data_IF_568304926376
#
_entry.id   IF_568304926376
#
_cell.length_a   1.000
_cell.length_b   1.000
_cell.length_c   1.000
_cell.angle_alpha   90.00
_cell.angle_beta   90.00
_cell.angle_gamma   90.00
#
_symmetry.space_group_name_H-M   'P 1'
#
loop_
_entity.id
_entity.type
_entity.pdbx_description
1 polymer ?
#
# COMPACT_ATOMS: atom_id res chain seq x y z
N UNK A 1 10.43 1.50 -9.35
CA UNK A 1 11.49 2.06 -8.95
C UNK A 1 11.10 2.38 -7.21
N UNK A 2 11.66 2.14 -6.47
CA UNK A 2 11.92 2.84 -4.85
C UNK A 2 13.15 2.73 -4.31
N UNK A 3 13.21 3.53 -3.55
CA UNK A 3 14.35 4.69 -2.35
C UNK A 3 13.81 4.60 -1.56
N UNK A 4 14.69 3.21 -0.67
CA UNK A 4 14.37 3.23 1.36
C UNK A 4 15.30 3.00 1.86
N UNK A 5 15.58 3.46 3.08
CA UNK A 5 16.43 3.53 4.06
C UNK A 5 16.68 1.64 4.53
N UNK A 6 17.62 0.86 4.63
CA UNK A 6 17.18 -0.21 5.68
C UNK A 6 17.54 0.27 7.29
N UNK A 7 17.57 -0.78 7.78
CA UNK A 7 17.45 -1.00 9.29
C UNK A 7 19.04 -0.28 10.42
N UNK A 8 20.02 -0.76 8.49
CA UNK A 8 21.30 -0.08 9.46
C UNK A 8 21.73 1.44 8.87
N UNK A 9 20.77 1.72 8.29
CA UNK A 9 21.01 3.41 7.99
C UNK A 9 21.41 3.52 6.21
N UNK A 10 21.44 2.36 5.44
CA UNK A 10 22.00 2.32 4.33
C UNK A 10 20.37 2.94 3.61
N UNK A 11 20.55 3.65 2.35
CA UNK A 11 19.85 4.02 1.41
C UNK A 11 19.76 2.77 0.32
N UNK A 12 18.55 2.54 -0.04
CA UNK A 12 18.88 0.88 -0.80
C UNK A 12 17.81 1.60 -2.06
N UNK A 13 18.03 1.59 -3.54
CA UNK A 13 17.48 1.43 -4.66
C UNK A 13 16.80 0.25 -4.95
N UNK A 14 15.84 0.00 -4.75
CA UNK A 14 14.96 -1.22 -5.44
C UNK A 14 14.39 -0.89 -6.78
N UNK A 15 14.34 -1.88 -7.52
CA UNK A 15 13.38 -1.79 -8.91
C UNK A 15 13.37 -3.41 -9.40
N UNK A 16 11.40 -3.24 -9.27
CA UNK A 16 11.19 -4.33 -9.83
C UNK A 16 10.99 -3.97 -11.28
N UNK A 17 10.95 -5.02 -12.45
CA UNK A 17 10.49 -5.06 -13.71
C UNK A 17 9.43 -5.52 -13.93
N UNK A 18 8.29 -5.09 -14.80
CA UNK A 18 7.25 -5.58 -15.29
C UNK A 18 7.76 -5.63 -16.57
N UNK A 19 7.35 -6.94 -17.75
CA UNK A 19 7.51 -6.91 -18.92
C UNK A 19 6.76 -8.24 -19.05
N UNK A 20 6.72 -7.76 -20.69
CA UNK A 20 5.57 -8.71 -21.50
C UNK A 20 6.33 -10.11 -21.93
N UNK A 21 6.16 -11.65 -21.32
CA UNK A 21 6.96 -12.73 -21.96
C UNK A 21 5.75 -13.43 -22.16
N UNK A 22 5.89 -13.59 -23.64
CA UNK A 22 4.74 -14.53 -24.42
C UNK A 22 3.55 -14.06 -24.08
N UNK A 23 2.39 -14.73 -23.40
CA UNK A 23 1.07 -14.04 -23.33
C UNK A 23 0.59 -13.44 -21.83
N UNK A 24 1.60 -12.96 -21.26
CA UNK A 24 1.76 -12.43 -19.98
C UNK A 24 2.23 -11.67 -19.50
N UNK A 25 2.21 -11.08 -18.55
CA UNK A 25 3.04 -10.03 -18.01
C UNK A 25 3.75 -10.52 -16.61
N UNK A 26 5.04 -10.39 -16.56
CA UNK A 26 6.38 -10.89 -15.67
C UNK A 26 6.58 -9.73 -14.75
N UNK A 27 6.50 -10.38 -13.44
CA UNK A 27 7.29 -9.05 -12.69
C UNK A 27 8.70 -9.80 -11.64
N UNK A 28 9.81 -8.94 -11.69
CA UNK A 28 11.11 -9.58 -11.42
C UNK A 28 11.56 -8.52 -11.02
N UNK A 29 12.89 -9.01 -9.82
CA UNK A 29 13.04 -8.18 -9.50
C UNK A 29 14.47 -7.88 -9.98
N UNK A 30 14.67 -6.46 -10.47
CA UNK A 30 15.43 -5.98 -11.12
C UNK A 30 17.30 -5.47 -11.07
N UNK A 31 17.00 -4.89 -9.54
CA UNK A 31 18.42 -4.84 -8.94
C UNK A 31 17.98 -3.97 -7.36
N UNK A 32 18.38 -4.54 -6.43
CA UNK A 32 18.21 -4.37 -5.20
C UNK A 32 20.14 -3.66 -4.52
N UNK A 33 20.30 -2.91 -5.06
CA UNK A 33 21.45 -2.05 -4.42
C UNK A 33 21.40 -0.59 -3.51
N UNK A 34 22.65 -1.44 -2.68
CA UNK A 34 22.96 0.35 -1.75
C UNK A 34 23.41 1.19 -2.65
N UNK A 35 22.82 2.67 -2.46
CA UNK A 35 23.22 3.72 -2.84
C UNK A 35 24.61 4.23 -2.40
N UNK A 36 25.73 4.21 -3.51
CA UNK A 36 26.96 4.59 -3.23
C UNK A 36 27.39 5.94 -1.99
N UNK A 37 26.72 7.22 -2.28
CA UNK A 37 26.75 7.93 -1.95
C UNK A 37 25.37 8.74 -1.51
N UNK A 38 24.87 9.52 -1.78
CA UNK A 38 23.55 10.14 -1.66
C UNK A 38 22.07 9.76 -2.68
N UNK A 39 21.13 10.34 -2.19
CA UNK A 39 19.81 9.62 -2.38
C UNK A 39 19.30 10.58 -3.67
N UNK A 40 20.07 11.29 -4.19
CA UNK A 40 20.12 12.20 -5.30
C UNK A 40 19.32 11.30 -6.78
N UNK A 41 18.65 12.14 -7.63
CA UNK A 41 17.93 11.31 -8.67
C UNK A 41 19.31 11.30 -9.86
N UNK A 42 20.12 12.04 -9.71
CA UNK A 42 21.77 11.59 -10.17
C UNK A 42 22.31 10.65 -9.96
N UNK A 43 22.40 10.03 -8.87
CA UNK A 43 23.24 8.68 -8.20
C UNK A 43 21.79 7.71 -8.74
N UNK A 44 20.86 8.07 -8.21
CA UNK A 44 20.09 6.67 -8.81
C UNK A 44 20.25 6.67 -10.13
N UNK A 45 20.29 7.70 -10.66
CA UNK A 45 20.15 7.32 -12.33
C UNK A 45 21.42 6.90 -12.90
N UNK A 46 22.54 6.96 -12.17
CA UNK A 46 23.90 6.39 -12.27
C UNK A 46 24.16 4.78 -11.98
N UNK A 47 23.62 5.03 -11.08
CA UNK A 47 23.98 3.55 -10.52
C UNK A 47 22.80 2.76 -11.39
N UNK A 48 21.31 3.02 -12.12
CA UNK A 48 20.67 2.42 -12.98
C UNK A 48 21.29 2.03 -14.03
N UNK A 49 22.11 3.23 -15.08
CA UNK A 49 22.47 3.68 -16.56
C UNK A 49 23.87 2.19 -16.25
N UNK A 50 24.67 2.66 -14.94
CA UNK A 50 25.64 1.37 -14.88
C UNK A 50 25.32 -0.23 -15.24
N UNK A 51 24.30 -0.12 -13.92
CA UNK A 51 23.61 -1.68 -14.76
C UNK A 51 23.31 -2.25 -15.83
N UNK A 52 22.18 -0.83 -16.49
CA UNK A 52 22.14 -1.33 -17.55
C UNK A 52 23.23 -1.72 -18.42
N UNK A 53 24.01 -0.90 -18.76
CA UNK A 53 25.18 -0.95 -19.48
C UNK A 53 25.85 -2.43 -18.96
N UNK A 54 26.29 -2.88 -17.94
CA UNK A 54 26.55 -4.13 -17.38
C UNK A 54 26.33 -5.12 -17.90
N UNK A 55 24.85 -5.26 -17.97
CA UNK A 55 23.71 -6.48 -18.35
C UNK A 55 23.29 -6.46 -19.72
N UNK A 56 23.95 -5.58 -20.49
CA UNK A 56 23.28 -4.94 -21.83
C UNK A 56 22.06 -4.85 -21.96
N UNK A 57 21.33 -4.41 -21.21
CA UNK A 57 19.81 -3.82 -20.90
C UNK A 57 19.86 -2.76 -21.90
N UNK A 58 19.20 -2.40 -23.01
CA UNK A 58 18.50 -1.66 -24.12
C UNK A 58 17.30 -0.45 -23.80
N UNK A 59 17.81 0.94 -23.37
CA UNK A 59 17.45 1.44 -22.49
C UNK A 59 15.67 1.82 -23.54
N UNK A 60 15.64 1.88 -24.70
CA UNK A 60 14.66 2.01 -25.52
C UNK A 60 13.73 0.88 -25.13
N UNK A 61 13.95 0.09 -24.54
CA UNK A 61 12.59 -0.68 -23.97
C UNK A 61 11.83 -0.25 -22.70
N UNK A 62 12.61 0.59 -22.16
CA UNK A 62 12.12 1.08 -21.51
C UNK A 62 10.78 1.62 -21.46
N UNK A 63 9.80 1.69 -21.30
CA UNK A 63 8.29 2.34 -22.10
C UNK A 63 7.42 3.01 -21.17
N UNK A 64 7.32 2.46 -19.62
CA UNK A 64 7.28 3.54 -18.46
C UNK A 64 8.14 3.06 -17.19
N UNK A 65 8.07 4.49 -16.00
CA UNK A 65 8.63 4.31 -14.81
C UNK A 65 8.18 4.54 -14.28
N UNK A 66 7.51 3.77 -12.73
CA UNK A 66 6.48 4.25 -11.81
C UNK A 66 7.65 4.67 -10.56
N UNK A 67 7.37 5.71 -9.76
CA UNK A 67 8.05 5.76 -8.82
C UNK A 67 7.18 6.59 -7.26
N UNK A 68 7.37 6.72 -6.10
CA UNK A 68 6.83 7.76 -5.29
C UNK A 68 6.58 8.95 -5.11
N UNK A 69 7.11 9.78 -6.67
CA UNK A 69 6.86 11.32 -6.34
C UNK A 69 7.79 11.48 -5.74
N UNK A 70 9.17 11.14 -4.94
CA UNK A 70 9.94 11.84 -4.29
C UNK A 70 10.77 13.12 -5.30
N UNK A 71 11.19 13.88 -4.71
CA UNK A 71 11.94 15.22 -5.48
C UNK A 71 13.30 14.43 -6.10
N UNK A 72 13.97 13.86 -5.74
CA UNK A 72 15.13 12.66 -6.12
C UNK A 72 14.79 12.43 -7.47
N UNK A 73 13.18 11.62 -7.65
CA UNK A 73 12.81 11.25 -8.99
C UNK A 73 12.32 12.10 -9.79
N UNK A 74 11.35 13.08 -9.32
CA UNK A 74 10.42 13.82 -10.24
C UNK A 74 11.59 14.83 -10.62
N UNK A 75 12.69 15.42 -9.77
CA UNK A 75 13.09 16.72 -9.95
C UNK A 75 13.29 17.02 -12.15
N UNK A 76 13.02 18.38 -12.30
CA UNK A 76 12.84 18.58 -13.86
C UNK A 76 13.86 18.15 -14.35
N UNK A 77 15.24 18.44 -13.78
CA UNK A 77 16.46 18.15 -14.44
C UNK A 77 17.29 17.22 -13.94
N UNK A 78 17.35 17.09 -12.76
CA UNK A 78 18.12 16.47 -11.41
C UNK A 78 17.64 15.58 -11.20
N UNK A 79 16.23 14.89 -11.32
CA UNK A 79 15.37 14.31 -11.40
C UNK A 79 15.55 12.66 -12.05
N UNK A 80 15.68 11.48 -11.45
CA UNK A 80 15.93 10.85 -11.74
C UNK A 80 15.38 10.49 -13.18
N UNK A 81 13.77 9.89 -13.28
CA UNK A 81 13.23 10.00 -14.55
C UNK A 81 13.56 11.38 -15.62
N UNK A 82 13.67 12.12 -15.55
CA UNK A 82 14.23 13.14 -16.15
C UNK A 82 15.45 12.88 -17.06
N UNK A 83 16.20 12.00 -16.05
CA UNK A 83 17.19 11.43 -16.98
C UNK A 83 17.37 10.00 -17.57
N UNK A 84 16.26 9.18 -17.26
CA UNK A 84 15.85 8.00 -17.48
C UNK A 84 14.77 8.31 -19.16
N UNK A 85 14.02 9.55 -18.92
CA UNK A 85 13.80 9.68 -20.55
C UNK A 85 14.43 10.51 -21.44
N UNK A 86 15.98 10.72 -21.02
CA UNK A 86 16.98 11.27 -21.30
C UNK A 86 17.25 10.24 -22.49
N UNK A 87 17.59 9.20 -21.90
CA UNK A 87 17.85 7.88 -22.69
C UNK A 87 17.43 6.97 -23.33
N UNK A 88 15.38 6.95 -23.17
CA UNK A 88 14.60 6.07 -23.49
C UNK A 88 13.75 7.42 -23.85
N UNK A 89 13.91 7.27 -25.04
CA UNK A 89 12.75 8.62 -25.32
C UNK A 89 11.47 7.79 -26.06
N UNK A 90 10.51 8.20 -25.07
CA UNK A 90 9.17 8.02 -25.12
C UNK A 90 8.61 7.22 -24.00
N UNK A 91 9.72 6.98 -22.91
CA UNK A 91 9.21 6.55 -21.55
C UNK A 91 8.17 7.34 -21.06
N UNK A 92 7.35 6.70 -20.97
CA UNK A 92 6.21 7.88 -20.12
C UNK A 92 6.33 7.33 -18.23
N UNK A 93 5.96 8.34 -17.43
CA UNK A 93 6.21 8.05 -16.36
C UNK A 93 4.92 8.09 -15.14
N UNK A 94 4.75 7.47 -14.24
CA UNK A 94 3.71 7.39 -12.82
C UNK A 94 4.01 7.75 -12.15
N UNK A 95 3.12 8.14 -11.27
CA UNK A 95 3.27 8.32 -9.90
C UNK A 95 2.57 7.44 -9.87
N UNK A 96 3.55 6.39 -8.41
CA UNK A 96 2.98 5.22 -7.71
C UNK A 96 2.02 5.61 -6.50
N UNK A 97 0.88 4.68 -7.48
CA UNK A 97 -0.37 4.87 -7.12
C UNK A 97 -1.05 4.48 -5.38
N UNK A 98 0.04 3.63 -4.84
CA UNK A 98 -0.27 3.83 -3.13
C UNK A 98 0.63 4.82 -2.55
N UNK A 99 1.44 5.71 -3.17
CA UNK A 99 2.13 6.67 -2.56
C UNK A 99 1.09 8.01 -2.71
N UNK A 100 -0.08 7.96 -3.86
CA UNK A 100 -0.75 8.75 -4.21
C UNK A 100 -1.94 8.45 -3.20
N UNK A 101 -2.14 7.33 -2.97
CA UNK A 101 -3.71 7.17 -2.01
C UNK A 101 -2.70 7.89 -0.42
N UNK A 102 -1.39 7.49 -0.15
CA UNK A 102 -0.99 7.90 1.04
C UNK A 102 -0.98 8.79 1.23
N UNK A 103 -0.66 10.12 0.42
CA UNK A 103 -1.25 11.32 0.31
C UNK A 103 -2.53 11.76 0.43
N UNK A 104 -3.04 11.65 -0.16
CA UNK A 104 -4.66 11.65 0.06
C UNK A 104 -5.01 11.72 1.59
N UNK A 105 -4.68 10.26 1.78
CA UNK A 105 -4.80 10.06 3.12
C UNK A 105 -4.73 11.23 4.32
N UNK A 106 -3.63 11.80 3.79
CA UNK A 106 -3.24 12.70 4.83
C UNK A 106 -3.65 14.00 4.75
N UNK A 107 -4.59 14.17 3.82
CA UNK A 107 -5.58 15.48 3.61
C UNK A 107 -7.00 15.00 3.79
N UNK A 108 -7.16 13.96 4.65
CA UNK A 108 -8.48 13.55 4.86
C UNK A 108 -9.12 14.14 6.08
N UNK A 109 -10.27 14.68 6.42
CA UNK A 109 -10.96 15.05 7.18
C UNK A 109 -10.88 14.62 8.83
N UNK A 110 -10.44 15.18 9.74
CA UNK A 110 -10.56 14.63 10.92
C UNK A 110 -11.01 13.02 10.93
N UNK A 111 -12.83 13.92 10.74
CA UNK A 111 -14.25 12.73 11.53
C UNK A 111 -13.65 11.49 10.56
N UNK A 112 -13.78 11.79 9.28
CA UNK A 112 -13.54 10.38 8.05
C UNK A 112 -11.87 9.65 9.13
N UNK A 113 -10.91 10.14 9.27
CA UNK A 113 -9.40 9.59 10.22
C UNK A 113 -10.08 8.86 11.41
N UNK A 114 -10.96 9.48 12.20
CA UNK A 114 -11.60 9.01 13.50
C UNK A 114 -12.00 7.34 12.97
N UNK A 115 -13.37 8.01 11.91
CA UNK A 115 -14.36 6.77 11.95
C UNK A 115 -13.43 5.20 11.34
N UNK A 116 -12.11 5.20 10.32
CA UNK A 116 -11.39 4.19 9.85
C UNK A 116 -10.83 3.90 11.54
N UNK A 117 -10.23 4.63 12.05
CA UNK A 117 -9.00 4.81 12.82
C UNK A 117 -10.25 3.44 14.27
N UNK A 118 -11.15 3.85 14.12
CA UNK A 118 -12.00 2.78 15.21
C UNK A 118 -12.80 1.27 14.75
N UNK A 119 -12.78 1.86 13.01
CA UNK A 119 -12.77 0.62 12.38
C UNK A 119 -12.21 -0.33 12.45
N UNK A 120 -10.41 -0.24 12.61
CA UNK A 120 -9.71 -0.71 12.92
C UNK A 120 -9.81 -1.40 14.32
N UNK A 121 -9.75 -0.41 15.13
CA UNK A 121 -9.46 -0.98 16.24
C UNK A 121 -10.71 -2.47 16.84
N UNK A 122 -11.99 -2.09 16.20
CA UNK A 122 -12.90 -3.10 16.20
C UNK A 122 -12.64 -4.35 15.72
N UNK A 123 -11.96 -4.40 14.53
CA UNK A 123 -11.93 -5.19 13.61
C UNK A 123 -10.50 -6.40 13.94
N UNK A 124 -9.43 -5.42 14.83
CA UNK A 124 -8.67 -6.08 15.62
C UNK A 124 -9.34 -6.64 17.10
N UNK A 125 -9.96 -5.87 17.38
CA UNK A 125 -10.70 -6.50 18.47
C UNK A 125 -10.95 -8.13 18.24
N UNK A 126 -12.60 -8.45 17.43
CA UNK A 126 -12.71 -8.97 16.56
C UNK A 126 -11.36 -10.28 16.05
N UNK A 127 -11.10 -9.81 15.30
CA UNK A 127 -9.97 -10.76 14.48
C UNK A 127 -8.77 -11.15 15.07
N UNK A 128 -8.09 -10.51 15.75
CA UNK A 128 -6.80 -10.80 16.39
C UNK A 128 -6.54 -11.76 17.48
N UNK A 129 -7.50 -11.95 18.03
CA UNK A 129 -7.87 -13.11 19.46
C UNK A 129 -8.80 -14.43 18.27
N UNK A 130 -7.82 -15.28 18.42
CA UNK A 130 -8.62 -16.66 17.88
C UNK A 130 -10.38 -17.18 18.13
N UNK A 131 -10.20 -16.75 19.96
CA UNK A 131 -11.33 -16.69 21.06
C UNK A 131 -12.56 -15.91 19.96
N UNK A 132 -11.97 -14.51 19.96
CA UNK A 132 -13.58 -13.79 19.20
C UNK A 132 -13.91 -13.93 18.36
N UNK A 133 -12.98 -14.32 17.21
CA UNK A 133 -12.74 -14.28 16.11
C UNK A 133 -14.32 -15.50 15.71
N UNK A 134 -13.62 -16.50 16.61
CA UNK A 134 -14.77 -17.87 16.38
C UNK A 134 -16.01 -17.40 17.41
N UNK A 135 -16.16 -17.17 18.29
CA UNK A 135 -17.41 -16.67 18.78
C UNK A 135 -18.33 -15.62 17.88
N UNK A 136 -17.69 -14.70 17.43
CA UNK A 136 -18.53 -13.73 16.17
C UNK A 136 -18.80 -14.37 15.17
N UNK A 137 -18.14 -15.78 14.92
CA UNK A 137 -18.57 -16.38 13.87
C UNK A 137 -19.99 -17.18 14.18
N UNK A 138 -20.28 -17.79 15.02
CA UNK A 138 -20.71 -18.40 15.98
C UNK A 138 -22.23 -17.40 15.86
N UNK A 139 -22.24 -16.35 16.27
CA UNK A 139 -22.88 -15.09 16.68
C UNK A 139 -23.70 -14.66 15.48
N UNK A 140 -22.65 -14.82 14.26
CA UNK A 140 -23.10 -14.16 12.82
C UNK A 140 -23.97 -15.71 12.22
N UNK A 141 -23.55 -16.53 12.41
CA UNK A 141 -24.45 -18.13 11.96
C UNK A 141 -25.87 -18.15 12.79
N UNK A 142 -25.76 -17.80 13.84
CA UNK A 142 -26.98 -18.06 14.69
C UNK A 142 -27.69 -16.75 14.36
N UNK A 143 -27.63 -15.62 13.76
CA UNK A 143 -28.45 -14.81 13.30
C UNK A 143 -28.70 -14.75 11.50
N UNK A 144 -28.02 -15.63 11.01
CA UNK A 144 -28.13 -15.65 10.12
C UNK A 144 -27.88 -14.40 8.98
N UNK A 145 -26.13 -14.34 9.32
CA UNK A 145 -26.04 -13.05 9.11
C UNK A 145 -25.55 -12.90 7.42
N UNK A 146 -25.40 -11.78 6.71
CA UNK A 146 -25.03 -12.34 5.20
C UNK A 146 -23.69 -12.73 5.54
N UNK A 147 -23.12 -11.93 6.43
CA UNK A 147 -20.93 -12.76 6.61
C UNK A 147 -21.16 -12.93 7.70
N UNK A 148 -20.14 -13.97 7.97
CA UNK A 148 -19.63 -14.74 9.01
C UNK A 148 -18.36 -14.48 9.83
N UNK A 149 -17.65 -13.09 8.67
CA UNK A 149 -16.62 -12.58 9.43
C UNK A 149 -16.25 -11.30 9.22
N UNK A 150 -15.49 -10.87 9.50
CA UNK A 150 -14.69 -9.50 9.48
C UNK A 150 -14.08 -9.34 8.26
N UNK A 151 -13.18 -8.66 7.73
CA UNK A 151 -12.38 -8.27 6.64
C UNK A 151 -10.68 -7.91 7.98
N UNK A 152 -9.91 -8.77 8.09
CA UNK A 152 -8.80 -8.57 8.85
C UNK A 152 -8.08 -7.56 7.84
N UNK A 153 -7.51 -6.26 7.90
CA UNK A 153 -6.43 -5.13 7.20
C UNK A 153 -5.36 -5.79 7.45
N UNK A 154 -4.34 -6.37 7.08
CA UNK A 154 -3.25 -6.61 7.05
C UNK A 154 -2.58 -4.80 7.07
N UNK A 155 -1.73 -4.25 7.41
CA UNK A 155 -0.95 -2.62 7.39
C UNK A 155 -0.73 -2.45 6.14
N UNK A 156 -0.73 -3.41 5.01
CA UNK A 156 0.52 -3.11 3.98
C UNK A 156 -0.75 -2.91 2.70
N UNK A 157 -1.69 -3.05 2.81
CA UNK A 157 -2.87 -2.58 1.69
C UNK A 157 -4.16 -1.71 1.66
N UNK A 158 -3.67 -0.87 1.90
CA UNK A 158 -5.43 0.48 2.28
C UNK A 158 -5.97 0.71 1.08
N UNK A 159 -6.05 -0.12 0.16
CA UNK A 159 -7.34 -0.54 -1.15
C UNK A 159 -8.16 -1.84 -0.27
N UNK A 160 -8.09 -1.97 0.84
CA UNK A 160 -8.78 -2.82 1.67
C UNK A 160 -9.40 -2.72 2.44
N UNK A 161 -9.31 -0.99 3.29
CA UNK A 161 -9.88 -0.53 4.32
C UNK A 161 -11.31 -0.34 3.67
N UNK A 162 -11.61 0.60 2.59
CA UNK A 162 -12.94 0.57 1.73
C UNK A 162 -13.69 -0.48 2.70
N UNK A 163 -13.27 -1.88 1.35
CA UNK A 163 -14.13 -3.41 1.99
C UNK A 163 -13.94 -3.74 3.56
N UNK A 164 -12.94 -3.76 4.21
CA UNK A 164 -13.28 -3.82 5.35
C UNK A 164 -14.60 -2.70 6.16
N UNK A 165 -14.48 -1.60 5.83
CA UNK A 165 -15.08 -0.70 6.69
C UNK A 165 -16.87 -1.42 5.63
N UNK A 166 -17.06 -1.51 4.52
CA UNK A 166 -17.99 -1.75 3.76
C UNK A 166 -18.55 -2.97 4.67
N UNK A 167 -17.53 -3.94 4.90
CA UNK A 167 -18.18 -5.32 5.74
C UNK A 167 -18.16 -5.46 7.34
N UNK A 168 -18.09 -4.00 7.95
CA UNK A 168 -18.21 -3.86 9.13
C UNK A 168 -19.68 -3.23 9.52
N UNK A 169 -19.75 -2.01 8.22
CA UNK A 169 -20.89 -2.07 8.55
C UNK A 169 -21.96 -2.43 7.89
N UNK A 170 -22.17 -3.75 7.17
CA UNK A 170 -22.86 -4.63 6.48
C UNK A 170 -23.48 -5.98 8.07
N UNK A 171 -22.20 -5.74 8.71
CA UNK A 171 -22.22 -6.82 10.05
C UNK A 171 -22.43 -5.70 11.28
N UNK A 172 -22.99 -4.70 11.48
CA UNK A 172 -22.95 -3.10 12.24
C UNK A 172 -23.99 -3.96 13.52
N UNK A 173 -24.88 -4.54 13.15
CA UNK A 173 -25.70 -5.06 14.56
C UNK A 173 -24.98 -5.98 15.24
N UNK A 174 -24.65 -7.16 14.40
CA UNK A 174 -23.35 -8.39 15.29
C UNK A 174 -22.28 -8.05 15.91
N UNK A 175 -21.89 -7.04 15.15
CA UNK A 175 -20.49 -6.20 15.92
C UNK A 175 -21.41 -5.62 16.70
N UNK A 176 -21.98 -4.84 17.26
CA UNK A 176 -22.54 -3.98 17.95
C UNK A 176 -22.82 -5.28 19.36
N UNK A 177 -23.79 -6.55 18.88
CA UNK A 177 -24.23 -7.11 19.99
C UNK A 177 -22.66 -7.81 20.12
N UNK A 178 -21.54 -7.99 19.49
CA UNK A 178 -20.46 -8.76 20.36
C UNK A 178 -19.90 -8.02 21.14
N UNK A 179 -19.75 -6.35 20.90
CA UNK A 179 -18.68 -5.35 21.73
C UNK A 179 -19.20 -5.12 22.70
N UNK A 180 -20.80 -5.11 22.92
CA UNK A 180 -21.18 -4.67 24.09
C UNK A 180 -21.13 -5.68 25.20
N UNK A 181 -21.41 -7.45 24.51
CA UNK A 181 -21.32 -8.76 25.56
C UNK A 181 -19.53 -8.73 25.91
N UNK A 182 -19.00 -7.78 25.62
CA UNK A 182 -17.32 -7.89 25.76
C UNK A 182 -16.75 -6.65 26.25
N UNK A 183 -18.19 -5.91 26.61
CA UNK A 183 -17.16 -4.30 27.21
C UNK A 183 -16.36 -3.33 26.99
N UNK A 184 -16.76 -3.45 25.22
CA UNK A 184 -15.90 -2.85 24.23
C UNK A 184 -16.29 -1.12 24.26
N UNK A 185 -15.67 -0.50 24.66
CA UNK A 185 -15.74 1.04 24.63
C UNK A 185 -16.15 1.85 23.39
N UNK A 186 -16.17 1.07 22.01
CA UNK A 186 -16.51 1.89 20.90
C UNK A 186 -17.86 0.79 20.47
N UNK A 187 -18.73 0.00 21.47
CA UNK A 187 -20.43 -0.93 21.30
C UNK A 187 -21.50 0.12 20.82
N UNK A 188 -21.25 1.34 22.08
CA UNK A 188 -21.97 1.91 22.01
C UNK A 188 -22.40 3.16 20.72
N UNK A 189 -21.06 2.94 19.89
CA UNK A 189 -21.45 3.66 18.34
C UNK A 189 -21.53 3.51 17.54
N UNK A 190 -21.87 1.73 17.56
CA UNK A 190 -23.05 1.20 16.53
C UNK A 190 -24.46 1.40 16.97
N UNK A 191 -24.91 1.49 18.06
CA UNK A 191 -26.47 2.11 18.08
C UNK A 191 -27.02 3.02 16.66
N UNK A 192 -27.89 2.77 15.85
CA UNK A 192 -28.14 3.69 15.58
C UNK A 192 -29.37 4.03 16.20
N UNK A 193 -29.37 5.42 16.52
CA UNK A 193 -30.40 6.04 17.21
C UNK A 193 -31.20 6.64 16.16
N UNK A 194 -32.79 5.81 16.50
CA UNK A 194 -33.63 5.93 15.47
C UNK A 194 -33.95 6.91 16.09
#
# INVERSE_FOLDING_TARGET
MDESTDVAGLAMLMIILLYPYLDSFHEDLLLCKPLPSTSTGTEIFKLLDEFFVENSIIWDNCVDVCTDGAKAMTGKMSGAIAKIKGKAKGCSSVHCILHQHALAMKKMPPFKKEVLSETVKIINFIKSRPKNNRLFKILCDDIESLHTSLLLHPEIRWLSRGKSLIRLFQLRNEVGIFLRDNDFALGEKLCDER
#
